data_IF_619823093444
#
_entry.id   IF_619823093444
#
_cell.length_a   1.000
_cell.length_b   1.000
_cell.length_c   1.000
_cell.angle_alpha   90.00
_cell.angle_beta   90.00
_cell.angle_gamma   90.00
#
_symmetry.space_group_name_H-M   'P 1'
#
loop_
_entity.id
_entity.type
_entity.pdbx_description
1 polymer ?
#
# COMPACT_ATOMS: atom_id res chain seq x y z
N UNK A 1 -46.88 -61.65 -63.08
CA UNK A 1 -46.39 -62.54 -62.36
C UNK A 1 -45.18 -61.50 -60.84
N UNK A 2 -45.96 -61.85 -60.00
CA UNK A 2 -45.87 -61.74 -58.64
C UNK A 2 -45.09 -62.00 -58.19
N UNK A 3 -43.74 -61.54 -57.33
CA UNK A 3 -43.27 -62.29 -56.13
C UNK A 3 -43.40 -61.61 -55.27
N UNK A 4 -43.85 -62.53 -53.89
CA UNK A 4 -43.94 -61.99 -52.77
C UNK A 4 -42.18 -62.19 -51.89
N UNK A 5 -41.73 -61.35 -51.81
CA UNK A 5 -40.67 -61.18 -50.45
C UNK A 5 -41.20 -61.22 -48.82
N UNK A 6 -40.78 -62.09 -48.06
CA UNK A 6 -41.11 -62.11 -46.80
C UNK A 6 -40.09 -61.24 -45.81
N UNK A 7 -40.53 -60.26 -45.14
CA UNK A 7 -39.44 -59.77 -44.01
C UNK A 7 -40.01 -60.28 -43.09
N UNK A 8 -38.74 -60.79 -42.28
CA UNK A 8 -38.34 -61.65 -40.94
C UNK A 8 -38.03 -59.66 -39.96
N UNK A 9 -39.20 -59.89 -39.06
CA UNK A 9 -39.01 -59.07 -37.95
C UNK A 9 -37.73 -59.98 -36.60
N UNK A 10 -36.87 -59.09 -36.64
CA UNK A 10 -35.86 -59.41 -35.27
C UNK A 10 -35.88 -58.08 -34.60
N UNK A 11 -36.48 -58.78 -33.65
CA UNK A 11 -36.66 -57.98 -32.28
C UNK A 11 -35.52 -58.04 -31.17
N UNK A 12 -34.58 -57.27 -31.94
CA UNK A 12 -33.24 -56.61 -31.09
C UNK A 12 -33.42 -55.55 -29.63
N UNK A 13 -33.66 -56.44 -28.16
CA UNK A 13 -33.63 -55.89 -27.09
C UNK A 13 -32.76 -55.08 -26.60
N UNK A 14 -33.03 -54.00 -26.78
CA UNK A 14 -31.63 -53.20 -26.31
C UNK A 14 -31.57 -52.70 -24.89
N UNK A 15 -30.70 -53.47 -24.72
CA UNK A 15 -30.08 -53.27 -22.84
C UNK A 15 -30.05 -51.72 -22.43
N UNK A 16 -30.86 -50.79 -21.82
CA UNK A 16 -29.98 -49.59 -21.60
C UNK A 16 -29.80 -49.79 -20.26
N UNK A 17 -28.23 -49.55 -20.48
CA UNK A 17 -26.92 -49.83 -19.15
C UNK A 17 -27.20 -48.69 -18.83
N UNK A 18 -27.88 -47.89 -17.81
CA UNK A 18 -28.21 -46.95 -16.94
C UNK A 18 -26.75 -46.98 -16.22
N UNK A 19 -25.80 -45.95 -16.25
CA UNK A 19 -24.79 -45.64 -15.66
C UNK A 19 -25.10 -44.43 -14.79
N UNK A 20 -24.99 -44.59 -13.78
CA UNK A 20 -25.39 -43.76 -12.75
C UNK A 20 -24.31 -42.45 -12.59
N UNK A 21 -23.70 -41.32 -13.44
CA UNK A 21 -23.14 -40.26 -12.93
C UNK A 21 -23.25 -39.39 -11.80
N UNK A 22 -22.55 -40.40 -11.45
CA UNK A 22 -21.43 -39.43 -9.82
C UNK A 22 -20.99 -38.63 -10.22
N UNK A 23 -21.74 -37.51 -9.69
CA UNK A 23 -21.44 -36.31 -10.16
C UNK A 23 -20.54 -35.73 -8.64
N UNK A 24 -19.51 -36.05 -9.15
CA UNK A 24 -18.25 -35.53 -8.09
C UNK A 24 -18.50 -34.46 -7.52
N UNK A 25 -19.15 -33.81 -6.41
CA UNK A 25 -19.24 -32.56 -6.19
C UNK A 25 -17.80 -31.73 -6.24
N UNK A 26 -17.99 -30.71 -6.78
CA UNK A 26 -16.61 -29.64 -6.82
C UNK A 26 -16.49 -29.31 -5.52
N UNK A 27 -15.18 -29.39 -4.91
CA UNK A 27 -14.79 -29.28 -3.67
C UNK A 27 -14.83 -28.09 -3.51
N UNK A 28 -14.82 -27.27 -1.99
CA UNK A 28 -15.56 -26.21 -1.32
C UNK A 28 -14.68 -24.96 -1.81
N UNK A 29 -14.88 -24.20 -2.72
CA UNK A 29 -14.25 -22.89 -2.73
C UNK A 29 -13.81 -22.42 -1.65
N UNK A 30 -12.00 -22.73 -1.38
CA UNK A 30 -11.44 -22.22 -0.92
C UNK A 30 -11.64 -20.84 -1.15
N UNK A 31 -12.62 -20.31 -0.19
CA UNK A 31 -12.77 -17.96 -0.48
C UNK A 31 -11.46 -18.23 0.34
N UNK A 32 -10.50 -17.54 -0.23
CA UNK A 32 -9.11 -16.78 0.26
C UNK A 32 -9.54 -16.24 1.47
N UNK A 33 -8.99 -16.59 2.88
CA UNK A 33 -9.37 -16.11 4.24
C UNK A 33 -8.53 -14.29 4.02
N UNK A 34 -9.72 -13.51 4.16
CA UNK A 34 -9.52 -12.04 4.64
C UNK A 34 -8.45 -11.93 4.98
N UNK A 35 -7.36 -11.04 4.72
CA UNK A 35 -6.48 -10.85 5.19
C UNK A 35 -6.51 -9.58 6.12
N UNK A 36 -6.18 -10.36 7.39
CA UNK A 36 -6.44 -9.30 8.54
C UNK A 36 -5.19 -8.73 9.33
N UNK A 37 -5.30 -7.45 9.30
CA UNK A 37 -4.26 -6.79 9.63
C UNK A 37 -3.85 -6.45 10.99
N UNK A 38 -2.60 -7.02 11.64
CA UNK A 38 -2.36 -7.03 13.12
C UNK A 38 -1.53 -5.81 13.10
N UNK A 39 -2.06 -4.56 13.93
CA UNK A 39 -1.49 -3.56 14.03
C UNK A 39 -2.13 -2.86 15.63
N UNK A 40 -0.98 -2.39 16.58
CA UNK A 40 -1.26 -1.43 17.19
C UNK A 40 -0.81 -0.04 17.26
N UNK A 41 -1.97 0.54 17.97
CA UNK A 41 -2.20 2.01 17.95
C UNK A 41 -1.15 2.37 19.04
N UNK A 42 -0.99 3.63 18.51
CA UNK A 42 0.32 4.34 19.32
C UNK A 42 0.28 6.05 19.74
N UNK A 43 -0.08 6.52 21.17
CA UNK A 43 0.02 7.98 21.47
C UNK A 43 1.04 8.87 20.76
N UNK A 44 0.72 9.89 21.09
CA UNK A 44 2.00 10.74 20.56
C UNK A 44 3.29 10.64 21.28
N UNK A 45 3.42 10.16 22.51
CA UNK A 45 4.45 9.59 23.61
C UNK A 45 5.26 8.46 23.00
N UNK A 46 4.51 7.50 22.43
CA UNK A 46 4.99 6.04 21.73
C UNK A 46 4.23 5.18 22.95
N UNK A 47 3.85 5.16 23.66
CA UNK A 47 2.82 4.40 24.51
C UNK A 47 1.63 3.69 24.07
N UNK A 48 1.36 2.97 24.19
CA UNK A 48 0.25 2.05 23.51
C UNK A 48 -1.34 2.38 23.74
N UNK A 49 -1.79 2.68 22.72
CA UNK A 49 -2.73 3.15 22.60
C UNK A 49 -4.33 2.34 22.47
N UNK A 50 -5.09 1.96 23.38
CA UNK A 50 -5.87 0.97 23.64
C UNK A 50 -7.10 1.23 22.91
N UNK A 51 -7.58 2.67 22.83
CA UNK A 51 -9.01 3.23 21.77
C UNK A 51 -9.22 2.64 20.98
N UNK A 52 -10.84 2.03 20.84
CA UNK A 52 -11.52 1.59 19.80
C UNK A 52 -11.99 2.51 19.04
N UNK A 53 -12.23 3.91 19.28
CA UNK A 53 -12.99 4.70 18.48
C UNK A 53 -12.08 5.88 18.30
N UNK A 54 -11.75 6.34 17.44
CA UNK A 54 -10.49 7.11 17.10
C UNK A 54 -11.09 8.77 17.68
N UNK A 55 -12.38 9.27 17.52
CA UNK A 55 -13.15 10.57 17.62
C UNK A 55 -13.07 10.18 19.26
N UNK A 56 -13.20 9.29 19.98
CA UNK A 56 -13.27 9.51 21.28
C UNK A 56 -11.73 9.57 21.79
N UNK A 57 -10.70 8.41 21.19
CA UNK A 57 -9.29 8.78 21.72
C UNK A 57 -8.48 8.49 20.65
N UNK A 58 -8.23 10.08 19.98
CA UNK A 58 -7.66 9.49 19.32
C UNK A 58 -5.86 8.97 19.06
N UNK A 59 -5.42 8.45 18.18
CA UNK A 59 -3.97 7.50 17.93
C UNK A 59 -3.26 8.70 17.22
N UNK A 60 -2.06 8.70 17.41
CA UNK A 60 -0.92 9.47 16.38
C UNK A 60 -0.07 8.71 15.37
N UNK A 61 0.23 7.62 15.40
CA UNK A 61 0.93 6.66 14.77
C UNK A 61 0.03 4.83 15.05
N UNK A 62 0.09 3.89 14.13
CA UNK A 62 0.68 2.72 14.06
C UNK A 62 1.56 1.75 13.75
N UNK A 63 1.70 1.15 14.50
CA UNK A 63 2.95 0.13 14.58
C UNK A 63 2.49 -1.05 13.75
N UNK A 64 2.75 -1.58 12.56
CA UNK A 64 2.61 -2.94 11.86
C UNK A 64 3.29 -3.86 12.92
N UNK A 65 2.75 -5.18 13.29
CA UNK A 65 3.34 -6.19 14.60
C UNK A 65 3.87 -7.05 13.38
N UNK A 66 3.97 -7.10 12.35
CA UNK A 66 4.19 -7.81 11.22
C UNK A 66 6.03 -7.71 10.73
N UNK A 67 5.91 -6.09 9.74
CA UNK A 67 6.73 -6.04 9.58
C UNK A 67 7.59 -4.82 10.46
N UNK A 68 7.42 -4.46 11.80
CA UNK A 68 7.70 -3.40 12.63
C UNK A 68 7.81 -1.98 12.08
N UNK A 69 7.26 -1.82 11.09
CA UNK A 69 7.16 -0.56 10.55
C UNK A 69 6.17 0.20 11.64
N UNK A 70 6.58 1.48 11.79
CA UNK A 70 5.64 2.40 12.48
C UNK A 70 5.35 3.62 11.35
N UNK A 71 3.78 3.57 11.56
CA UNK A 71 2.98 4.56 10.36
C UNK A 71 2.79 6.09 10.75
N UNK A 72 3.40 7.22 10.58
CA UNK A 72 2.44 8.06 10.79
C UNK A 72 0.88 8.02 10.36
N UNK A 73 -0.03 8.42 11.57
CA UNK A 73 -1.31 8.72 11.59
C UNK A 73 -1.88 10.55 10.83
N UNK A 74 -2.49 10.44 10.08
CA UNK A 74 -2.78 11.86 9.88
C UNK A 74 -3.91 12.34 10.25
N UNK A 75 -4.03 13.62 10.64
CA UNK A 75 -5.45 14.01 11.26
C UNK A 75 -5.94 15.57 10.06
N UNK A 76 -7.69 15.45 10.54
CA UNK A 76 -7.92 16.35 9.77
C UNK A 76 -8.13 17.84 10.12
N UNK A 77 -7.37 18.11 11.64
CA UNK A 77 -7.42 19.31 12.23
C UNK A 77 -6.13 20.53 11.31
N UNK A 78 -6.27 21.54 10.96
CA UNK A 78 -4.89 22.55 10.36
C UNK A 78 -3.88 21.67 11.60
N UNK A 79 -2.44 22.02 10.46
CA UNK A 79 -1.35 21.38 11.27
C UNK A 79 -0.38 20.55 10.46
N UNK A 80 0.44 20.67 10.88
CA UNK A 80 1.72 19.79 10.16
C UNK A 80 1.31 18.57 9.72
N UNK A 81 0.61 17.48 10.50
CA UNK A 81 -0.14 16.67 9.63
C UNK A 81 -1.14 16.35 9.14
N UNK A 82 -1.73 17.57 8.73
CA UNK A 82 -3.37 17.51 8.28
C UNK A 82 -3.36 16.73 6.61
N UNK A 83 -4.33 16.24 6.27
CA UNK A 83 -4.91 15.24 5.50
C UNK A 83 -4.77 15.89 4.09
N UNK A 84 -4.72 17.35 4.27
CA UNK A 84 -5.06 18.31 2.92
C UNK A 84 -3.68 18.88 2.51
N UNK A 85 -2.45 18.99 3.08
CA UNK A 85 -0.96 19.26 3.17
C UNK A 85 -0.62 18.14 1.72
N UNK A 86 0.11 18.83 1.42
CA UNK A 86 1.07 18.24 0.06
C UNK A 86 1.84 18.86 -0.45
N UNK A 87 3.15 17.96 -0.96
CA UNK A 87 4.41 18.39 -0.94
C UNK A 87 4.95 18.15 -2.28
N UNK A 88 6.02 19.20 -2.90
CA UNK A 88 6.95 18.60 -3.65
C UNK A 88 7.59 17.34 -2.87
N UNK A 89 8.49 16.91 -4.48
CA UNK A 89 9.36 15.63 -3.57
C UNK A 89 10.78 16.55 -4.05
N UNK A 90 11.75 16.30 -3.13
CA UNK A 90 12.68 17.03 -2.78
C UNK A 90 13.54 16.37 -1.83
N UNK A 91 15.21 15.98 -2.42
CA UNK A 91 16.30 15.01 -1.61
C UNK A 91 17.10 16.06 -1.88
N UNK A 92 18.03 17.00 -0.92
CA UNK A 92 19.34 17.67 -1.29
C UNK A 92 20.42 16.60 -1.55
N UNK A 93 20.74 15.16 -1.01
CA UNK A 93 21.41 14.54 -1.28
C UNK A 93 21.50 13.43 -2.70
N UNK A 94 22.77 13.87 -3.34
CA UNK A 94 22.93 13.48 -5.13
C UNK A 94 23.10 12.36 -4.58
N UNK A 95 23.49 11.31 -3.54
CA UNK A 95 23.58 9.91 -3.67
C UNK A 95 22.05 9.26 -3.62
N UNK A 96 20.95 9.74 -3.62
CA UNK A 96 20.02 8.91 -3.15
C UNK A 96 18.93 10.19 -4.12
N UNK A 97 19.12 11.56 -4.63
CA UNK A 97 18.21 12.07 -5.45
C UNK A 97 17.73 11.60 -7.10
N UNK A 98 18.61 10.77 -7.31
CA UNK A 98 19.07 10.16 -8.70
C UNK A 98 18.77 11.28 -10.13
N UNK A 99 20.02 12.16 -9.10
CA UNK A 99 20.69 13.15 -10.43
C UNK A 99 19.77 14.25 -10.52
N UNK A 100 18.58 14.53 -9.91
CA UNK A 100 18.26 15.57 -9.72
C UNK A 100 17.30 16.19 -8.48
N UNK A 101 17.40 16.83 -7.50
CA UNK A 101 16.98 17.59 -6.14
C UNK A 101 15.84 17.14 -6.23
N UNK A 102 15.07 17.47 -7.11
CA UNK A 102 13.34 17.91 -7.35
C UNK A 102 13.16 19.21 -6.95
N UNK A 103 12.09 19.48 -6.09
CA UNK A 103 11.48 21.42 -6.17
C UNK A 103 11.35 21.46 -5.07
N UNK A 104 12.15 22.10 -4.18
CA UNK A 104 12.07 22.28 -2.79
C UNK A 104 10.58 23.31 -2.74
N UNK A 105 10.19 23.45 -2.17
CA UNK A 105 8.72 23.99 -1.23
C UNK A 105 7.51 24.53 -2.64
N UNK A 106 7.25 23.65 -3.10
CA UNK A 106 6.38 23.50 -4.30
C UNK A 106 4.85 22.92 -3.88
N UNK A 107 4.63 22.36 -3.01
CA UNK A 107 3.48 22.32 -2.20
C UNK A 107 2.77 23.12 -1.68
N UNK A 108 1.27 22.76 -0.81
CA UNK A 108 0.40 23.51 -0.03
C UNK A 108 0.21 22.98 0.84
N UNK A 109 0.89 23.49 2.29
CA UNK A 109 1.00 22.80 3.58
C UNK A 109 1.12 23.81 4.37
N UNK A 110 1.01 23.75 5.85
CA UNK A 110 0.72 24.44 6.75
C UNK A 110 2.29 23.61 7.96
N UNK A 111 3.06 24.14 8.60
CA UNK A 111 3.42 23.71 9.47
C UNK A 111 5.11 23.62 9.15
N UNK A 112 5.54 23.71 7.97
CA UNK A 112 7.01 23.55 7.15
C UNK A 112 6.79 23.99 6.07
N UNK A 113 7.90 24.18 5.11
CA UNK A 113 8.15 24.26 3.92
C UNK A 113 7.10 22.88 3.40
N UNK A 114 6.93 23.05 1.80
CA UNK A 114 5.78 21.97 1.49
C UNK A 114 6.34 21.51 0.30
N UNK A 115 7.87 20.53 0.87
CA UNK A 115 8.54 19.73 0.50
C UNK A 115 8.51 18.07 1.19
N UNK A 116 9.08 17.29 0.75
CA UNK A 116 9.32 15.85 1.19
C UNK A 116 10.27 15.89 2.74
N UNK A 117 11.57 16.72 2.51
CA UNK A 117 12.60 16.89 2.77
C UNK A 117 12.17 17.72 4.28
N UNK A 118 11.72 19.08 4.04
CA UNK A 118 11.34 19.88 5.29
C UNK A 118 10.47 19.02 5.85
N UNK A 119 9.05 18.68 4.75
CA UNK A 119 8.58 17.71 6.50
C UNK A 119 9.14 16.62 7.11
N UNK A 120 10.08 16.15 6.82
CA UNK A 120 10.44 14.72 7.43
C UNK A 120 11.23 15.10 8.37
N UNK A 121 12.03 17.01 8.37
CA UNK A 121 12.57 17.45 9.03
C UNK A 121 11.53 17.89 10.54
N UNK A 122 10.57 18.46 10.37
CA UNK A 122 9.50 19.10 11.21
C UNK A 122 9.00 18.17 11.71
N UNK A 123 8.37 16.51 11.44
CA UNK A 123 8.11 15.34 12.12
C UNK A 123 9.34 15.18 13.22
N UNK A 124 10.77 14.75 12.90
CA UNK A 124 11.72 14.64 13.59
C UNK A 124 11.88 15.31 14.51
N UNK A 125 11.79 16.97 14.66
CA UNK A 125 11.56 18.04 15.11
C UNK A 125 11.01 17.51 16.20
N UNK A 126 9.36 17.29 15.96
CA UNK A 126 8.50 17.26 16.94
C UNK A 126 8.68 15.83 17.70
N UNK A 127 9.26 15.04 16.98
CA UNK A 127 9.50 13.71 17.99
C UNK A 127 7.93 12.93 18.33
N UNK A 128 7.46 12.65 16.80
CA UNK A 128 6.07 12.22 16.42
C UNK A 128 6.56 10.78 16.79
N UNK A 129 5.07 10.05 17.83
CA UNK A 129 5.60 9.17 18.89
C UNK A 129 6.59 8.74 19.62
N UNK A 130 7.29 9.52 19.86
CA UNK A 130 8.86 9.69 21.00
C UNK A 130 9.86 9.32 19.73
N UNK A 131 9.48 8.99 18.84
CA UNK A 131 10.41 8.56 17.86
C UNK A 131 10.83 10.09 16.94
N UNK A 132 12.21 10.13 16.23
CA UNK A 132 12.71 10.73 15.93
C UNK A 132 13.55 10.79 14.32
N UNK A 133 13.62 9.54 13.99
CA UNK A 133 14.45 9.13 12.92
C UNK A 133 13.48 8.67 11.67
N UNK A 134 11.82 9.57 11.60
CA UNK A 134 10.68 9.00 10.42
C UNK A 134 11.46 9.37 9.24
N UNK A 135 10.99 8.80 7.93
CA UNK A 135 11.64 8.80 6.81
C UNK A 135 10.41 8.69 5.68
N UNK A 136 10.58 9.02 4.78
CA UNK A 136 9.79 9.04 3.28
C UNK A 136 10.10 7.49 2.63
N UNK A 137 8.59 6.75 3.27
CA UNK A 137 8.72 5.07 2.87
C UNK A 137 8.91 4.58 1.48
N UNK A 138 9.98 3.39 0.95
CA UNK A 138 9.48 3.21 -0.01
C UNK A 138 8.43 2.50 -0.62
N UNK A 139 8.14 2.52 -2.25
CA UNK A 139 7.26 2.05 -2.42
C UNK A 139 6.65 0.41 -2.08
N UNK A 140 7.63 -0.52 -1.38
CA UNK A 140 7.07 -1.73 -0.96
C UNK A 140 6.68 -1.74 0.10
N UNK A 141 7.63 -0.94 1.11
CA UNK A 141 6.80 -0.68 2.32
C UNK A 141 5.69 0.20 2.58
N UNK A 142 4.91 0.76 1.53
CA UNK A 142 3.94 1.71 1.27
C UNK A 142 2.78 0.62 1.01
N UNK A 143 3.07 -0.50 0.27
CA UNK A 143 2.09 -1.75 0.02
C UNK A 143 1.68 -2.58 0.85
N UNK A 144 2.35 -2.23 2.22
CA UNK A 144 2.37 -3.40 3.64
C UNK A 144 1.40 -2.83 4.11
N UNK A 145 0.61 -1.66 3.75
CA UNK A 145 -0.32 -1.26 4.51
C UNK A 145 -1.60 -1.01 3.88
N UNK A 146 -1.74 -1.60 2.63
CA UNK A 146 -2.79 -2.10 1.64
C UNK A 146 -3.84 -2.82 1.84
N UNK A 147 -4.69 -2.03 1.50
CA UNK A 147 -6.13 -2.95 2.20
C UNK A 147 -6.80 -3.44 1.05
N UNK A 148 -6.43 -4.03 0.59
CA UNK A 148 -7.13 -4.87 -0.97
C UNK A 148 -8.37 -5.04 -1.20
N UNK A 149 -9.16 -5.50 0.05
CA UNK A 149 -10.75 -5.46 0.27
C UNK A 149 -11.49 -4.40 -0.16
N UNK A 150 -10.42 -3.06 -0.17
CA UNK A 150 -11.02 -1.36 0.03
C UNK A 150 -11.36 -1.97 -1.93
N UNK A 151 -12.21 -1.58 -2.52
CA UNK A 151 -12.81 -0.94 -3.79
C UNK A 151 -12.46 -0.17 -4.43
N UNK A 152 -11.79 1.04 -5.60
CA UNK A 152 -11.78 2.15 -6.05
C UNK A 152 -12.88 2.65 -5.97
N UNK A 153 -13.01 3.79 -5.65
CA UNK A 153 -11.85 5.06 -5.39
C UNK A 153 -11.10 5.13 -3.94
N UNK A 154 -10.84 3.70 -3.51
CA UNK A 154 -10.34 3.78 -2.13
C UNK A 154 -10.98 4.70 -1.05
N UNK A 155 -10.14 5.26 -0.47
CA UNK A 155 -8.14 5.31 0.22
C UNK A 155 -7.90 3.26 0.69
N UNK A 156 -7.10 2.89 -0.34
CA UNK A 156 -6.79 1.02 -0.20
C UNK A 156 -6.17 1.18 1.43
N UNK A 157 -6.21 1.60 2.36
CA UNK A 157 -6.01 1.16 3.51
C UNK A 157 -7.13 0.90 4.59
N UNK A 158 -6.40 0.08 6.08
CA UNK A 158 -7.66 -0.45 6.78
C UNK A 158 -8.27 0.94 7.51
N UNK A 159 -9.33 1.46 7.62
CA UNK A 159 -9.72 2.37 8.26
C UNK A 159 -9.75 2.12 9.90
N UNK A 160 -9.69 1.21 10.55
CA UNK A 160 -9.60 0.55 11.51
C UNK A 160 -8.59 1.21 12.15
N UNK A 161 -6.99 1.76 11.71
CA UNK A 161 -5.85 2.02 11.83
C UNK A 161 -5.90 3.20 10.99
N UNK A 162 -6.40 3.96 9.91
CA UNK A 162 -6.01 4.77 9.34
C UNK A 162 -7.42 5.95 8.92
N UNK A 163 -7.70 6.02 10.08
CA UNK A 163 -9.09 6.83 10.08
C UNK A 163 -9.32 8.00 9.05
N UNK A 164 -8.53 8.95 9.14
CA UNK A 164 -7.97 10.02 8.54
C UNK A 164 -7.57 10.05 7.30
N UNK A 165 -7.56 9.24 6.43
CA UNK A 165 -7.20 9.02 4.77
C UNK A 165 -8.21 9.38 4.13
N UNK A 166 -7.37 9.87 2.80
CA UNK A 166 -8.46 10.17 1.93
C UNK A 166 -7.37 9.34 0.69
N UNK A 167 -7.75 9.06 -0.54
CA UNK A 167 -7.64 8.34 -1.75
C UNK A 167 -6.49 9.54 -2.19
N UNK A 168 -5.70 9.19 -3.51
CA UNK A 168 -4.57 9.91 -3.53
C UNK A 168 -3.24 9.09 -3.53
N UNK A 169 -2.50 10.18 -4.06
CA UNK A 169 -0.98 9.49 -4.80
C UNK A 169 0.06 10.10 -3.62
N UNK A 170 0.64 9.20 -2.69
CA UNK A 170 1.58 9.39 -1.78
C UNK A 170 3.19 9.10 -2.28
N UNK A 171 3.72 10.03 -1.72
CA UNK A 171 5.16 9.82 -2.19
C UNK A 171 6.02 8.80 -1.90
N UNK A 172 7.02 8.44 -2.10
CA UNK A 172 8.11 7.23 -1.73
C UNK A 172 9.13 7.79 -2.15
N UNK A 173 10.15 7.28 -1.14
CA UNK A 173 11.57 8.05 -1.66
C UNK A 173 12.31 7.48 -2.78
N UNK A 174 11.79 6.80 -3.37
CA UNK A 174 12.00 5.75 -4.72
C UNK A 174 12.13 7.19 -5.79
N UNK A 175 13.49 6.97 -6.62
CA UNK A 175 13.30 7.93 -7.48
C UNK A 175 13.44 7.16 -9.05
N UNK A 176 13.03 7.44 -9.86
CA UNK A 176 12.57 6.67 -11.28
C UNK A 176 14.24 6.92 -11.89
N UNK A 177 14.55 5.50 -12.17
CA UNK A 177 16.45 5.73 -13.00
C UNK A 177 16.09 5.73 -14.18
N UNK A 178 15.46 6.30 -15.19
CA UNK A 178 15.32 6.02 -16.31
C UNK A 178 15.16 8.01 -17.21
N UNK A 179 14.59 8.72 -15.87
CA UNK A 179 14.33 9.97 -15.51
C UNK A 179 14.48 10.82 -14.20
N UNK A 180 15.60 11.67 -14.48
CA UNK A 180 15.61 12.44 -13.52
C UNK A 180 14.64 13.06 -12.81
N UNK A 181 14.13 13.80 -13.49
CA UNK A 181 12.59 14.73 -12.64
C UNK A 181 11.60 13.45 -12.53
N UNK A 182 11.85 12.42 -11.95
CA UNK A 182 10.64 11.03 -11.97
C UNK A 182 11.13 10.58 -10.00
N UNK A 183 9.93 10.64 -9.67
CA UNK A 183 9.67 9.51 -8.42
C UNK A 183 8.62 8.67 -8.25
N UNK A 184 8.78 7.66 -8.10
CA UNK A 184 7.42 6.32 -7.60
C UNK A 184 6.84 7.23 -6.47
N UNK A 185 5.46 7.28 -7.11
CA UNK A 185 4.45 7.65 -5.47
C UNK A 185 3.59 5.91 -5.48
N UNK A 186 2.98 5.97 -4.30
CA UNK A 186 1.71 4.83 -4.33
C UNK A 186 0.30 5.41 -4.11
N UNK A 187 -0.27 5.11 -5.08
CA UNK A 187 -1.98 5.42 -4.98
C UNK A 187 -2.71 4.62 -4.50
N UNK A 188 -3.43 5.50 -3.31
CA UNK A 188 -4.00 4.52 -2.68
C UNK A 188 -5.83 4.38 -3.30
N UNK A 189 -5.88 5.08 -4.48
CA UNK A 189 -6.99 4.92 -4.70
C UNK A 189 -7.32 3.77 -5.56
N UNK A 190 -6.15 3.05 -6.41
CA UNK A 190 -6.09 1.91 -6.82
C UNK A 190 -5.64 1.15 -6.31
N UNK A 191 -4.52 1.42 -5.31
CA UNK A 191 -3.59 0.19 -4.60
C UNK A 191 -2.83 0.25 -5.67
N UNK A 192 -2.02 0.68 -6.36
CA UNK A 192 -0.99 0.71 -7.29
C UNK A 192 0.30 1.45 -7.10
N UNK A 193 1.33 1.49 -7.51
CA UNK A 193 2.58 2.39 -7.90
C UNK A 193 2.35 3.04 -9.11
N UNK A 194 3.27 4.05 -8.95
CA UNK A 194 3.22 5.00 -10.81
C UNK A 194 4.12 6.18 -10.65
N UNK A 195 4.50 6.47 -11.83
CA UNK A 195 5.79 7.22 -11.77
C UNK A 195 4.92 8.55 -12.26
N UNK A 196 5.58 9.98 -11.39
CA UNK A 196 5.26 11.02 -11.56
C UNK A 196 6.01 11.89 -11.40
N UNK A 197 5.70 13.51 -11.98
CA UNK A 197 7.37 14.27 -11.71
C UNK A 197 7.39 15.01 -10.39
N UNK A 198 8.98 15.14 -9.79
CA UNK A 198 9.14 15.67 -8.69
C UNK A 198 8.47 16.55 -8.56
N UNK A 199 8.49 17.45 -9.16
CA UNK A 199 8.00 18.78 -9.36
C UNK A 199 6.29 18.64 -8.47
N UNK A 200 5.32 17.95 -8.77
CA UNK A 200 3.80 18.02 -8.87
C UNK A 200 4.27 17.92 -6.71
N UNK A 201 3.20 17.91 -6.72
CA UNK A 201 2.36 17.81 -5.11
C UNK A 201 1.61 17.18 -5.03
N UNK A 202 2.45 15.68 -3.74
CA UNK A 202 1.24 14.91 -3.52
C UNK A 202 0.86 14.92 -1.86
N UNK A 203 0.84 13.81 -1.57
CA UNK A 203 0.34 13.54 -0.35
C UNK A 203 1.31 12.60 0.44
N UNK A 204 2.16 12.96 1.75
CA UNK A 204 3.03 11.92 2.57
C UNK A 204 2.55 11.57 3.54
N UNK A 205 2.97 10.20 3.73
CA UNK A 205 3.12 9.15 5.24
C UNK A 205 4.19 8.62 5.63
N UNK A 206 4.61 9.08 6.52
CA UNK A 206 6.15 8.83 6.97
C UNK A 206 5.74 7.44 7.72
N UNK A 207 6.67 6.84 7.77
CA UNK A 207 7.22 5.34 8.10
C UNK A 207 8.53 5.33 9.14
N UNK A 208 9.06 4.67 10.46
CA UNK A 208 9.70 4.87 11.42
C UNK A 208 9.88 3.05 11.20
N UNK A 209 11.17 2.91 11.33
CA UNK A 209 11.69 1.24 11.40
C UNK A 209 12.96 1.81 12.87
N UNK A 210 13.41 0.26 13.46
CA UNK A 210 14.76 0.51 14.16
C UNK A 210 15.93 -0.30 13.31
N UNK A 211 15.97 -0.75 12.40
CA UNK A 211 16.63 -0.82 11.08
C UNK A 211 16.45 -0.93 9.79
N UNK A 212 16.09 0.23 9.19
CA UNK A 212 15.98 -0.02 7.44
C UNK A 212 16.99 -0.35 7.04
N UNK A 213 16.27 -1.51 6.52
CA UNK A 213 17.10 -2.59 5.23
C UNK A 213 17.16 -1.81 4.24
N UNK A 214 18.61 -1.65 3.59
CA UNK A 214 18.57 -1.10 2.22
C UNK A 214 17.44 -1.43 1.41
N UNK A 215 16.92 -0.72 0.33
CA UNK A 215 16.01 -1.47 -0.36
C UNK A 215 16.65 -1.68 -2.15
N UNK A 216 16.93 -3.24 -2.33
CA UNK A 216 17.57 -3.44 -3.34
C UNK A 216 16.71 -2.83 -4.68
N UNK A 217 15.90 -1.89 -4.79
CA UNK A 217 16.40 -1.07 -6.24
C UNK A 217 16.32 0.17 -6.29
N UNK A 218 16.53 0.30 -4.56
CA UNK A 218 17.57 1.73 -4.84
C UNK A 218 18.98 1.65 -4.99
N UNK A 219 19.71 0.91 -4.55
CA UNK A 219 20.70 0.57 -4.43
C UNK A 219 21.43 -0.88 -5.20
N UNK A 220 21.24 -1.11 -6.25
CA UNK A 220 21.70 -2.32 -6.83
C UNK A 220 23.11 -2.96 -6.71
N UNK A 221 23.90 -2.26 -6.18
CA UNK A 221 25.85 -2.13 -6.08
C UNK A 221 25.65 -3.11 -4.58
N UNK A 222 24.90 -2.77 -3.66
CA UNK A 222 25.04 -3.54 -2.79
C UNK A 222 24.57 -5.46 -2.79
N UNK A 223 24.37 -5.67 -4.13
CA UNK A 223 24.50 -7.18 -4.38
C UNK A 223 26.76 -7.67 -4.80
N UNK A 224 27.06 -6.83 -4.86
CA UNK A 224 28.65 -6.74 -4.67
C UNK A 224 29.50 -7.20 -3.82
N UNK A 225 28.97 -6.23 -2.68
CA UNK A 225 29.76 -7.20 -1.37
C UNK A 225 29.01 -8.00 -0.84
N UNK A 226 28.58 -9.25 -1.25
CA UNK A 226 28.04 -10.29 -0.34
C UNK A 226 28.89 -11.60 -1.30
N UNK A 227 29.85 -11.37 -1.65
CA UNK A 227 31.04 -12.91 -2.23
C UNK A 227 32.25 -12.56 -1.28
#
# INVERSE_FOLDING_TARGET
>A
MLIKSSISSYNSIALLLLCPLIIAGCGDKLTPKPFVFDMTRLNQDGSVNDGKDYAKQPWDCVRDNQSNLIWEVKKSEPGLQNINNTYSWYDPDQNTNGGWAGKANAGVCTGSDCDTESYIKAINAKKLCGLNDWYLPSRFELNTIVDTSVSFPGPALPKAYFPESLPGKYWTDTTFKTRRGGAWIWSFDSGSDLVVEKSEAHSIRLTHVAARKPDPLKDPDVKAEQK
#
